data_IF_914384328204
#
_entry.id   IF_914384328204
#
_cell.length_a   1.000
_cell.length_b   1.000
_cell.length_c   1.000
_cell.angle_alpha   90.00
_cell.angle_beta   90.00
_cell.angle_gamma   90.00
#
_symmetry.space_group_name_H-M   'P 1'
#
loop_
_entity.id
_entity.type
_entity.pdbx_description
1 polymer ?
#
# COMPACT_ATOMS: atom_id res chain seq x y z
N UNK A 1 -4.97 33.39 -34.53
CA UNK A 1 -4.25 32.58 -33.92
C UNK A 1 -4.89 31.37 -32.92
N UNK A 2 -4.55 30.30 -33.10
CA UNK A 2 -4.61 28.97 -32.32
C UNK A 2 -4.15 29.39 -30.77
N UNK A 3 -5.00 29.25 -29.59
CA UNK A 3 -4.19 29.71 -28.27
C UNK A 3 -3.19 28.86 -27.85
N UNK A 4 -1.98 29.25 -27.60
CA UNK A 4 -1.03 28.64 -27.27
C UNK A 4 -1.53 27.80 -25.71
N UNK A 5 -0.46 26.78 -25.63
CA UNK A 5 -0.61 25.71 -24.48
C UNK A 5 -0.87 26.17 -23.20
N UNK A 6 -0.21 27.06 -22.61
CA UNK A 6 -0.24 27.84 -21.22
C UNK A 6 -1.78 28.27 -21.29
N UNK A 7 -2.19 29.16 -22.62
CA UNK A 7 -3.33 29.74 -22.67
C UNK A 7 -4.86 29.34 -22.45
N UNK A 8 -4.39 27.38 -22.96
CA UNK A 8 -5.47 26.37 -22.79
C UNK A 8 -5.61 25.77 -21.84
N UNK A 9 -4.22 25.88 -20.87
CA UNK A 9 -4.18 25.24 -19.44
C UNK A 9 -4.84 26.23 -18.07
N UNK A 10 -4.44 27.63 -18.70
CA UNK A 10 -5.15 28.65 -17.65
C UNK A 10 -6.46 29.08 -17.85
N UNK A 11 -7.26 28.42 -19.21
CA UNK A 11 -9.04 28.65 -19.22
C UNK A 11 -9.26 27.35 -19.08
N UNK A 12 -8.61 26.33 -18.73
CA UNK A 12 -9.50 25.14 -18.46
C UNK A 12 -9.09 24.84 -17.31
N UNK A 13 -8.06 25.43 -16.18
CA UNK A 13 -7.62 24.88 -14.83
C UNK A 13 -8.69 25.93 -14.26
N UNK A 14 -8.94 24.49 -12.95
CA UNK A 14 -9.90 25.05 -11.83
C UNK A 14 -9.51 25.34 -10.85
N UNK A 15 -9.42 26.66 -10.50
CA UNK A 15 -8.66 26.93 -9.06
C UNK A 15 -9.23 26.50 -7.95
N UNK A 16 -8.20 25.60 -7.25
CA UNK A 16 -8.89 25.13 -5.91
C UNK A 16 -8.59 26.53 -5.07
N UNK A 17 -9.32 26.36 -3.55
CA UNK A 17 -9.17 27.12 -2.40
C UNK A 17 -7.78 26.48 -1.95
N UNK A 18 -7.19 27.06 -0.88
CA UNK A 18 -6.12 26.87 -0.10
C UNK A 18 -6.56 25.56 0.19
N UNK A 19 -6.15 24.55 0.62
CA UNK A 19 -5.99 23.16 1.08
C UNK A 19 -6.75 23.48 2.64
N UNK A 20 -6.08 24.51 3.71
CA UNK A 20 -6.82 24.28 4.91
C UNK A 20 -8.18 24.89 4.75
N UNK A 21 -8.56 25.70 4.07
CA UNK A 21 -10.16 25.91 3.20
C UNK A 21 -11.42 24.67 3.64
N UNK A 22 -12.13 24.38 4.25
CA UNK A 22 -13.33 23.81 4.74
C UNK A 22 -13.93 23.25 3.17
N UNK A 23 -13.97 24.36 2.31
CA UNK A 23 -14.57 23.78 0.94
C UNK A 23 -13.56 22.92 -0.41
N UNK A 24 -12.32 23.09 -0.18
CA UNK A 24 -11.13 22.69 -0.57
C UNK A 24 -11.56 20.79 -1.24
N UNK A 25 -12.25 20.47 0.15
CA UNK A 25 -12.29 18.71 -0.56
C UNK A 25 -13.65 18.71 -1.48
N UNK A 26 -14.33 19.35 -1.14
CA UNK A 26 -15.97 19.42 -2.04
C UNK A 26 -15.39 19.85 -3.94
N UNK A 27 -14.62 20.60 -3.66
CA UNK A 27 -14.15 20.50 -5.00
C UNK A 27 -13.98 19.32 -5.93
N UNK A 28 -13.62 18.33 -5.23
CA UNK A 28 -13.69 16.20 -5.69
C UNK A 28 -14.75 15.85 -5.62
N UNK A 29 -15.84 15.91 -5.18
CA UNK A 29 -17.17 15.14 -5.44
C UNK A 29 -17.12 14.68 -6.52
N UNK A 30 -16.66 14.91 -7.28
CA UNK A 30 -16.75 14.27 -8.69
C UNK A 30 -16.19 12.98 -8.93
N UNK A 31 -15.35 12.97 -7.64
CA UNK A 31 -14.86 11.76 -7.86
C UNK A 31 -15.53 10.21 -7.15
N UNK A 32 -17.12 10.62 -6.41
CA UNK A 32 -17.54 10.02 -5.90
C UNK A 32 -19.00 9.01 -7.31
N UNK A 33 -18.69 9.57 -8.11
CA UNK A 33 -18.98 8.51 -9.59
C UNK A 33 -18.00 7.37 -9.71
N UNK A 34 -16.94 7.66 -9.32
CA UNK A 34 -15.54 6.50 -9.66
C UNK A 34 -15.69 5.50 -8.07
N UNK A 35 -16.00 4.48 -8.12
CA UNK A 35 -15.76 2.77 -7.24
C UNK A 35 -14.33 3.11 -6.31
N UNK A 36 -13.45 3.28 -7.52
CA UNK A 36 -12.04 3.09 -6.91
C UNK A 36 -11.56 4.53 -7.38
N UNK A 37 -10.58 4.77 -6.82
CA UNK A 37 -9.71 6.53 -6.49
C UNK A 37 -8.49 6.56 -6.41
N UNK A 38 -7.86 6.60 -7.23
CA UNK A 38 -6.12 6.44 -7.40
C UNK A 38 -5.87 7.90 -7.22
N UNK A 39 -5.06 8.52 -5.71
CA UNK A 39 -4.83 9.56 -5.48
C UNK A 39 -2.99 9.56 -4.88
N UNK A 40 -1.98 9.94 -6.21
CA UNK A 40 -1.09 10.44 -6.49
C UNK A 40 -0.32 11.24 -6.07
N UNK A 41 0.94 11.26 -5.40
CA UNK A 41 1.89 12.05 -4.65
C UNK A 41 3.17 12.13 -5.89
N UNK A 42 4.04 13.25 -6.63
CA UNK A 42 4.69 13.23 -7.08
C UNK A 42 6.02 13.50 -6.36
N UNK A 43 6.29 12.98 -5.01
CA UNK A 43 7.29 12.80 -4.25
C UNK A 43 6.50 12.21 -2.98
N UNK A 44 7.14 11.01 -2.19
CA UNK A 44 6.84 11.23 -0.65
C UNK A 44 6.83 12.07 0.51
N UNK A 45 7.64 13.40 0.31
CA UNK A 45 8.27 14.18 1.14
C UNK A 45 7.69 15.44 1.25
N UNK A 46 6.56 15.42 0.39
CA UNK A 46 5.69 16.94 0.14
C UNK A 46 4.96 17.10 1.05
N UNK A 47 4.71 17.68 2.37
CA UNK A 47 3.63 18.01 2.92
C UNK A 47 2.37 17.63 2.65
N UNK A 48 2.20 19.30 1.50
CA UNK A 48 0.51 19.41 0.81
C UNK A 48 0.13 17.94 0.23
N UNK A 49 0.85 17.26 -0.25
CA UNK A 49 0.67 15.91 -1.07
C UNK A 49 -0.12 15.25 0.29
N UNK A 50 0.38 14.73 1.30
CA UNK A 50 -0.27 14.23 1.90
C UNK A 50 -1.85 14.87 2.62
N UNK A 51 -1.75 16.13 2.89
CA UNK A 51 -2.62 16.73 3.21
C UNK A 51 -3.94 16.98 2.51
N UNK A 52 -3.55 17.05 1.00
CA UNK A 52 -4.60 17.22 0.22
C UNK A 52 -5.27 15.80 0.04
N UNK A 53 -4.36 14.93 0.20
CA UNK A 53 -4.68 13.32 0.27
C UNK A 53 -5.83 12.86 0.84
N UNK A 54 -5.71 13.12 2.66
CA UNK A 54 -6.12 13.48 3.39
C UNK A 54 -7.36 14.06 3.41
N UNK A 55 -7.87 15.23 3.34
CA UNK A 55 -8.90 16.13 3.26
C UNK A 55 -10.01 15.65 2.19
N UNK A 56 -9.24 14.82 0.79
CA UNK A 56 -10.18 14.56 0.07
C UNK A 56 -10.73 12.98 0.40
N UNK A 57 -9.48 12.24 0.69
CA UNK A 57 -10.01 10.99 1.50
C UNK A 57 -11.42 11.03 2.55
N UNK A 58 -11.41 12.16 3.59
CA UNK A 58 -11.98 12.33 4.56
C UNK A 58 -13.32 12.72 3.68
N UNK A 59 -13.68 13.65 2.92
CA UNK A 59 -14.73 13.64 2.33
C UNK A 59 -15.42 12.88 1.65
N UNK A 60 -14.92 12.16 0.47
CA UNK A 60 -15.00 10.41 0.35
C UNK A 60 -15.49 9.48 0.79
N UNK A 61 -15.09 9.48 2.42
CA UNK A 61 -15.39 8.49 3.62
C UNK A 61 -16.45 8.89 3.92
N UNK A 62 -16.36 10.49 4.58
CA UNK A 62 -17.68 11.36 5.06
C UNK A 62 -19.15 11.03 4.06
N UNK A 63 -19.01 11.27 3.09
CA UNK A 63 -20.06 11.84 2.36
C UNK A 63 -20.40 10.75 1.21
N UNK A 64 -19.82 10.23 0.80
CA UNK A 64 -19.67 9.36 -0.76
C UNK A 64 -19.75 7.80 -0.67
N UNK A 65 -19.87 7.41 0.91
CA UNK A 65 -19.91 6.18 1.10
C UNK A 65 -18.23 5.02 0.62
N UNK A 66 -16.91 5.76 0.76
CA UNK A 66 -15.93 5.18 0.96
C UNK A 66 -15.64 4.89 2.16
N UNK A 67 -14.86 3.54 2.28
CA UNK A 67 -14.84 2.74 3.41
C UNK A 67 -13.14 1.76 3.51
N UNK A 68 -12.40 2.10 2.50
CA UNK A 68 -11.06 1.66 1.72
C UNK A 68 -10.76 2.45 1.62
N UNK A 69 -9.18 2.41 2.55
CA UNK A 69 -7.94 3.28 1.74
C UNK A 69 -7.08 2.33 1.78
N UNK A 70 -6.63 2.03 0.82
CA UNK A 70 -5.11 1.38 0.53
C UNK A 70 -3.74 1.90 0.12
N UNK A 71 -2.99 1.55 0.63
CA UNK A 71 -1.44 2.10 0.99
C UNK A 71 -1.05 1.53 -0.17
N UNK A 72 0.32 2.49 -0.73
CA UNK A 72 1.49 2.02 -1.31
C UNK A 72 2.80 1.22 0.31
N UNK A 73 2.13 0.93 0.94
CA UNK A 73 3.18 0.33 2.54
C UNK A 73 3.01 -1.12 2.31
N UNK A 74 3.25 -1.60 3.50
CA UNK A 74 3.62 -3.32 3.74
C UNK A 74 1.74 -3.41 4.47
N UNK A 75 1.79 -4.64 4.18
CA UNK A 75 0.19 -5.10 5.01
C UNK A 75 0.38 -5.26 6.25
N UNK A 76 1.42 -6.05 6.75
CA UNK A 76 1.27 -5.55 8.48
C UNK A 76 1.62 -4.15 8.89
N UNK A 77 1.99 -3.42 8.21
CA UNK A 77 2.20 -2.12 9.26
C UNK A 77 0.96 -1.16 9.04
N UNK A 78 -0.12 -1.28 8.10
CA UNK A 78 -1.06 -0.60 7.24
C UNK A 78 -2.33 -1.58 8.40
N UNK A 79 -1.90 -2.73 8.73
CA UNK A 79 -2.86 -3.51 9.95
C UNK A 79 -3.00 -2.67 11.39
N UNK A 80 -1.52 -2.72 11.71
CA UNK A 80 -1.25 -1.76 12.96
C UNK A 80 -2.31 -0.69 12.72
N UNK A 81 -1.80 0.11 11.90
CA UNK A 81 -3.41 1.54 11.37
C UNK A 81 -4.65 0.89 11.89
N UNK A 82 -5.07 0.11 11.10
CA UNK A 82 -6.58 -0.28 10.87
C UNK A 82 -7.18 -0.97 12.16
N UNK A 83 -5.92 -1.92 12.87
CA UNK A 83 -6.30 -2.25 14.06
C UNK A 83 -6.90 -0.86 15.51
N UNK A 84 -5.93 0.13 15.60
CA UNK A 84 -6.35 1.27 15.73
C UNK A 84 -7.36 2.06 15.11
N UNK A 85 -7.55 2.37 14.51
CA UNK A 85 -8.59 3.12 13.78
C UNK A 85 -10.05 2.40 13.97
N UNK A 86 -10.10 0.88 13.65
CA UNK A 86 -11.63 0.16 14.04
C UNK A 86 -11.37 -0.23 15.51
N UNK A 87 -10.70 -0.46 16.34
CA UNK A 87 -10.49 -0.74 17.86
C UNK A 87 -10.66 -2.42 17.82
N UNK A 88 -9.97 -2.63 16.74
CA UNK A 88 -9.67 -4.37 16.94
C UNK A 88 -9.38 -4.87 17.93
N UNK A 89 -9.60 -6.19 18.25
CA UNK A 89 -8.91 -6.56 19.43
C UNK A 89 -7.47 -7.23 19.04
N UNK A 90 -6.45 -6.55 19.42
CA UNK A 90 -4.97 -6.67 19.06
C UNK A 90 -4.51 -8.36 19.69
N UNK A 91 -3.78 -8.86 18.95
CA UNK A 91 -3.13 -10.22 19.36
C UNK A 91 -3.08 -10.05 20.91
N UNK A 92 -3.16 -10.67 21.73
CA UNK A 92 -2.99 -10.75 23.46
C UNK A 92 -1.37 -11.45 23.52
N UNK A 93 -0.45 -10.43 23.38
CA UNK A 93 0.73 -10.25 23.17
C UNK A 93 0.74 -9.75 24.71
N UNK A 94 1.54 -10.76 25.77
CA UNK A 94 1.83 -10.73 26.85
C UNK A 94 3.15 -9.43 26.49
N UNK A 95 2.60 -8.06 27.18
CA UNK A 95 3.82 -7.26 27.25
C UNK A 95 5.14 -7.79 27.97
N UNK A 96 5.67 -8.66 27.12
CA UNK A 96 7.07 -9.13 27.75
C UNK A 96 7.96 -7.76 27.80
N UNK A 97 8.39 -6.74 29.02
CA UNK A 97 8.92 -5.95 29.38
C UNK A 97 10.11 -5.24 29.06
N UNK A 98 10.55 -6.30 27.80
CA UNK A 98 11.57 -5.57 27.54
C UNK A 98 12.02 -5.90 26.03
N UNK A 99 10.28 -6.57 25.34
CA UNK A 99 10.31 -5.95 23.44
C UNK A 99 9.67 -4.94 23.55
N UNK A 100 10.46 -3.77 22.92
CA UNK A 100 9.33 -3.11 22.01
C UNK A 100 8.81 -3.70 21.41
N UNK A 101 6.94 -3.48 21.08
CA UNK A 101 6.70 -4.25 19.91
C UNK A 101 7.84 -3.18 18.45
N UNK A 102 7.95 -3.41 17.61
CA UNK A 102 8.70 -3.47 16.30
C UNK A 102 7.49 -1.99 15.76
N UNK A 103 8.04 -0.88 15.49
CA UNK A 103 7.33 0.56 15.31
C UNK A 103 6.61 -0.28 13.59
N UNK A 104 5.44 -0.12 13.29
CA UNK A 104 5.03 0.02 12.09
C UNK A 104 5.72 1.09 11.21
N UNK A 105 6.37 0.95 10.02
CA UNK A 105 6.48 1.84 8.72
C UNK A 105 8.16 1.81 9.41
N UNK A 106 8.80 1.18 10.01
CA UNK A 106 10.26 1.15 10.07
C UNK A 106 10.67 0.84 8.93
N UNK A 107 10.65 0.20 7.90
CA UNK A 107 11.48 -0.16 6.33
C UNK A 107 11.46 1.17 5.31
N UNK A 108 10.22 2.20 5.93
CA UNK A 108 10.03 3.11 4.90
C UNK A 108 10.67 4.33 5.43
N UNK A 109 10.91 5.24 4.56
CA UNK A 109 12.08 6.32 5.28
C UNK A 109 10.68 7.14 6.20
N UNK A 110 10.95 7.46 6.96
CA UNK A 110 10.24 8.20 8.27
C UNK A 110 8.76 9.09 7.69
N UNK A 111 9.52 9.63 7.11
CA UNK A 111 8.59 11.08 6.58
C UNK A 111 8.02 10.56 5.17
N UNK A 112 7.97 8.95 4.70
CA UNK A 112 6.81 8.36 4.01
C UNK A 112 5.49 8.42 5.14
N UNK A 113 5.41 7.46 6.20
CA UNK A 113 4.46 6.93 6.99
C UNK A 113 4.60 7.01 8.03
N UNK A 114 5.51 7.92 8.63
CA UNK A 114 5.80 8.45 9.81
C UNK A 114 5.47 9.83 10.26
N UNK A 115 4.48 10.83 9.04
CA UNK A 115 4.48 12.40 9.58
C UNK A 115 3.19 12.50 10.10
N UNK A 116 3.63 13.90 10.49
CA UNK A 116 2.43 14.24 11.17
C UNK A 116 0.70 14.60 10.22
N UNK A 117 0.64 14.24 8.96
CA UNK A 117 -0.30 14.14 8.04
C UNK A 117 -1.04 12.93 8.40
N UNK A 118 -0.05 12.18 7.95
CA UNK A 118 -0.64 10.57 8.26
C UNK A 118 -0.66 10.37 9.46
N UNK A 119 -0.57 10.96 11.01
CA UNK A 119 -0.85 10.71 11.78
C UNK A 119 -2.06 11.33 12.61
N UNK A 120 -2.46 12.50 12.03
CA UNK A 120 -3.79 13.37 11.86
C UNK A 120 -4.71 13.04 11.15
N UNK A 121 -4.27 12.12 9.90
CA UNK A 121 -5.51 11.81 9.18
C UNK A 121 -6.06 10.12 10.29
N UNK A 122 -5.09 9.58 10.54
CA UNK A 122 -5.26 8.24 11.51
C UNK A 122 -6.24 8.53 12.72
N UNK A 123 -5.86 9.96 13.30
CA UNK A 123 -6.89 10.15 14.62
C UNK A 123 -7.95 10.48 14.25
N UNK A 124 -8.23 11.26 12.97
CA UNK A 124 -9.62 11.30 12.32
C UNK A 124 -10.14 10.14 12.06
N UNK A 125 -9.84 8.85 11.14
CA UNK A 125 -10.26 8.09 10.97
C UNK A 125 -10.67 7.44 12.26
N UNK A 126 -9.67 7.41 13.22
CA UNK A 126 -10.56 6.89 14.50
C UNK A 126 -11.35 7.57 14.93
N UNK A 127 -11.81 8.27 15.18
CA UNK A 127 -12.93 9.65 15.70
C UNK A 127 -14.14 9.01 15.03
N UNK A 128 -13.92 9.48 13.43
CA UNK A 128 -15.43 9.13 12.55
C UNK A 128 -15.21 7.64 12.97
N UNK A 129 -14.60 6.92 12.78
CA UNK A 129 -15.33 5.41 13.09
C UNK A 129 -15.95 4.97 14.18
N UNK A 130 -15.34 5.51 15.15
CA UNK A 130 -15.88 5.59 16.49
C UNK A 130 -17.25 6.08 16.85
N UNK A 131 -18.17 6.86 15.88
CA UNK A 131 -19.35 7.36 15.58
C UNK A 131 -20.07 6.66 14.70
N UNK A 132 -19.31 6.01 14.36
CA UNK A 132 -20.20 5.12 12.94
C UNK A 132 -21.01 4.19 13.94
N UNK A 133 -22.08 3.69 13.51
CA UNK A 133 -22.69 2.34 13.95
C UNK A 133 -22.61 0.86 12.92
N UNK A 134 -22.35 1.93 11.49
CA UNK A 134 -22.36 0.60 10.72
C UNK A 134 -21.30 -0.36 10.80
N UNK A 135 -21.43 -1.98 10.71
CA UNK A 135 -20.15 -2.82 10.51
C UNK A 135 -19.19 -2.57 9.78
N UNK A 136 -19.59 -1.93 8.31
CA UNK A 136 -17.96 -1.27 7.31
C UNK A 136 -17.67 -0.26 7.49
N UNK A 137 -17.57 -0.07 8.78
CA UNK A 137 -16.28 1.19 9.17
C UNK A 137 -15.17 1.46 8.35
N UNK A 138 -14.51 2.18 8.11
CA UNK A 138 -13.62 2.90 7.13
C UNK A 138 -12.00 1.99 7.86
N UNK A 139 -11.74 1.08 6.32
CA UNK A 139 -10.49 0.37 6.95
C UNK A 139 -9.07 1.31 6.25
N UNK A 140 -7.94 0.57 6.92
CA UNK A 140 -6.67 0.53 6.19
C UNK A 140 -6.01 -0.86 5.41
N UNK A 141 -5.74 -0.57 4.35
CA UNK A 141 -4.90 -1.57 3.75
C UNK A 141 -3.16 -1.21 2.97
N UNK A 142 -2.59 -2.21 3.26
CA UNK A 142 -1.59 -2.50 2.64
C UNK A 142 -1.15 -2.99 1.16
N UNK A 143 -0.11 -2.39 0.34
CA UNK A 143 -0.55 -3.13 -0.99
C UNK A 143 0.51 -3.78 -1.11
N UNK A 144 1.71 -3.24 -0.45
CA UNK A 144 3.30 -3.45 -1.25
C UNK A 144 3.78 -4.81 -0.40
N UNK A 145 4.44 -5.37 -1.13
CA UNK A 145 5.21 -6.92 -1.14
C UNK A 145 6.41 -6.71 -0.69
N UNK A 146 7.20 -5.36 0.22
CA UNK A 146 8.37 -5.44 1.03
C UNK A 146 8.81 -6.41 2.35
N UNK A 147 7.61 -6.62 3.07
CA UNK A 147 7.24 -7.13 4.25
C UNK A 147 6.92 -9.08 4.82
N UNK A 148 8.59 -9.44 3.56
CA UNK A 148 8.81 -10.79 3.78
C UNK A 148 8.25 -11.26 5.34
N UNK A 149 9.11 -10.77 5.97
CA UNK A 149 9.32 -11.38 7.17
C UNK A 149 8.03 -11.06 8.42
N UNK A 150 7.86 -10.20 8.60
CA UNK A 150 7.04 -9.59 8.83
C UNK A 150 5.47 -9.87 8.11
N UNK A 151 5.62 -10.61 7.58
CA UNK A 151 4.02 -11.24 6.72
C UNK A 151 4.09 -12.80 6.93
N UNK A 152 5.20 -13.38 7.31
CA UNK A 152 5.36 -14.57 7.68
C UNK A 152 5.36 -14.80 8.90
N UNK A 153 5.82 -13.94 9.67
CA UNK A 153 5.23 -14.11 10.93
C UNK A 153 3.65 -13.57 11.67
N UNK A 154 3.04 -13.27 10.51
CA UNK A 154 1.48 -12.62 10.60
C UNK A 154 1.13 -13.74 10.59
N UNK A 155 1.27 -14.94 9.06
CA UNK A 155 0.90 -15.97 9.38
C UNK A 155 1.01 -16.79 10.29
N UNK A 156 2.16 -16.98 10.50
CA UNK A 156 2.36 -18.12 11.75
C UNK A 156 1.43 -18.00 12.87
N UNK A 157 1.76 -16.11 13.15
CA UNK A 157 1.06 -15.92 14.50
C UNK A 157 -0.24 -16.22 14.49
N UNK A 158 -1.31 -16.22 13.07
CA UNK A 158 -2.75 -16.49 13.06
C UNK A 158 -3.03 -17.82 13.24
N UNK A 159 -2.30 -18.68 12.50
CA UNK A 159 -2.32 -20.19 12.37
C UNK A 159 -1.89 -20.76 13.97
N UNK A 160 -1.31 -20.18 15.22
CA UNK A 160 -1.12 -20.24 16.91
C UNK A 160 -2.40 -20.30 17.25
N UNK A 161 -3.35 -19.52 17.11
CA UNK A 161 -4.60 -19.24 17.63
C UNK A 161 -5.57 -19.96 16.89
N UNK A 162 -5.52 -20.48 15.45
CA UNK A 162 -6.40 -21.87 15.24
C UNK A 162 -6.38 -22.80 14.13
N UNK A 163 -4.58 -23.34 14.59
CA UNK A 163 -4.58 -24.64 14.10
C UNK A 163 -3.15 -24.65 14.50
N UNK A 164 -2.74 -24.91 16.10
CA UNK A 164 -1.09 -25.14 16.10
C UNK A 164 -0.56 -26.06 15.57
N UNK A 165 -1.19 -27.35 15.00
CA UNK A 165 -0.59 -28.11 14.18
C UNK A 165 0.49 -27.67 12.73
N UNK A 166 -0.53 -26.95 12.01
CA UNK A 166 -0.34 -25.95 10.63
C UNK A 166 0.81 -25.00 10.77
N UNK A 167 0.35 -24.52 12.11
CA UNK A 167 1.53 -23.47 12.45
C UNK A 167 2.89 -23.72 12.85
N UNK A 168 3.23 -25.04 13.46
CA UNK A 168 4.15 -25.91 13.64
C UNK A 168 5.00 -25.89 12.02
N UNK A 169 4.05 -26.59 11.45
CA UNK A 169 4.40 -26.81 10.10
C UNK A 169 4.97 -25.59 8.78
N UNK A 170 3.95 -24.75 9.09
CA UNK A 170 4.19 -23.36 8.41
C UNK A 170 5.68 -23.17 8.48
N UNK A 171 6.30 -22.87 10.22
CA UNK A 171 7.68 -22.97 10.55
C UNK A 171 8.66 -23.87 10.13
N UNK A 172 8.42 -24.64 9.74
CA UNK A 172 9.76 -25.68 9.58
C UNK A 172 9.55 -25.33 7.81
N UNK A 173 8.19 -25.14 7.38
CA UNK A 173 8.37 -24.62 5.90
C UNK A 173 8.56 -22.94 5.44
N UNK A 174 8.57 -22.76 6.34
CA UNK A 174 9.19 -21.08 5.95
C UNK A 174 10.89 -20.67 6.89
N UNK A 175 11.26 -22.04 7.27
CA UNK A 175 12.45 -21.92 7.88
C UNK A 175 13.94 -21.67 6.86
N UNK A 176 13.45 -22.07 6.38
CA UNK A 176 14.88 -21.62 4.50
C UNK A 176 14.51 -20.27 4.35
N UNK A 177 13.76 -19.46 4.66
CA UNK A 177 13.67 -17.69 4.72
C UNK A 177 14.33 -16.96 6.00
N UNK A 178 14.39 -17.92 7.19
CA UNK A 178 14.70 -17.59 8.41
C UNK A 178 15.82 -16.80 7.77
N UNK A 179 17.32 -17.18 7.70
CA UNK A 179 18.61 -16.35 7.42
C UNK A 179 18.30 -14.88 6.82
N UNK A 180 16.93 -14.21 6.11
CA UNK A 180 16.95 -13.13 5.20
C UNK A 180 15.32 -12.43 5.45
N UNK A 181 14.93 -13.06 6.58
CA UNK A 181 13.65 -12.17 7.01
C UNK A 181 14.24 -10.29 7.54
N UNK A 182 15.19 -10.15 7.92
CA UNK A 182 15.22 -9.02 7.99
C UNK A 182 16.17 -8.06 7.07
N UNK A 183 17.32 -8.38 5.62
CA UNK A 183 16.95 -8.31 4.58
C UNK A 183 16.66 -9.22 3.67
N UNK A 184 15.44 -8.99 3.26
CA UNK A 184 15.29 -10.13 1.74
C UNK A 184 15.77 -9.57 0.48
N UNK A 185 16.66 -8.54 0.47
CA UNK A 185 17.34 -8.18 -0.93
C UNK A 185 18.98 -9.50 -0.61
N UNK A 186 19.31 -9.54 0.22
CA UNK A 186 20.87 -10.93 0.54
C UNK A 186 19.62 -12.24 0.18
N UNK A 187 18.80 -12.27 0.00
CA UNK A 187 18.07 -13.45 -0.38
C UNK A 187 18.34 -13.44 -2.30
N UNK A 188 18.15 -12.47 -2.63
CA UNK A 188 17.93 -12.27 -3.95
C UNK A 188 19.36 -12.10 -4.51
N UNK A 189 20.35 -11.51 -3.56
CA UNK A 189 21.77 -11.78 -4.28
C UNK A 189 22.31 -13.35 -4.28
N UNK A 190 22.08 -14.13 -2.89
CA UNK A 190 21.87 -15.17 -2.70
C UNK A 190 22.02 -16.26 -4.02
N UNK A 191 20.33 -15.91 -4.29
CA UNK A 191 19.85 -16.40 -5.76
C UNK A 191 20.90 -16.82 -6.60
N UNK A 192 21.13 -15.43 -6.70
CA UNK A 192 22.11 -15.25 -7.85
C UNK A 192 23.29 -15.56 -8.11
N UNK A 193 24.30 -15.59 -6.80
CA UNK A 193 25.11 -15.97 -6.73
C UNK A 193 25.28 -17.16 -6.86
N UNK A 194 24.21 -18.40 -6.45
CA UNK A 194 24.78 -19.59 -6.32
C UNK A 194 24.11 -20.60 -7.00
N UNK A 195 24.99 -21.39 -7.81
CA UNK A 195 23.80 -22.05 -8.81
C UNK A 195 23.44 -23.46 -8.43
N UNK A 196 23.45 -23.54 -6.70
CA UNK A 196 22.99 -24.42 -6.12
C UNK A 196 22.14 -24.41 -5.19
N UNK A 197 21.82 -22.82 -5.03
CA UNK A 197 20.63 -22.34 -4.21
C UNK A 197 19.35 -23.04 -4.87
N UNK A 198 18.80 -23.24 -3.48
CA UNK A 198 17.07 -23.71 -3.68
C UNK A 198 16.61 -22.68 -3.60
N UNK A 199 14.99 -22.56 -4.21
CA UNK A 199 14.37 -21.63 -3.84
C UNK A 199 13.17 -22.43 -2.70
N UNK A 200 12.72 -21.26 -2.04
CA UNK A 200 11.37 -21.58 -1.25
C UNK A 200 10.42 -21.62 -1.48
N UNK A 201 10.28 -21.43 -2.84
CA UNK A 201 9.00 -21.21 -3.34
C UNK A 201 8.13 -22.79 -3.13
N UNK A 202 8.38 -23.50 -3.33
CA UNK A 202 7.80 -24.91 -2.97
C UNK A 202 7.16 -24.87 -1.56
N UNK A 203 8.12 -24.68 -0.77
CA UNK A 203 7.48 -24.64 0.63
C UNK A 203 7.01 -23.55 1.41
N UNK A 204 7.07 -22.45 0.60
CA UNK A 204 6.06 -21.33 0.86
C UNK A 204 4.68 -21.56 0.21
N UNK A 205 4.61 -21.74 -1.32
CA UNK A 205 3.32 -21.72 -1.71
C UNK A 205 2.55 -23.34 -0.89
N UNK A 206 3.11 -24.12 -0.62
CA UNK A 206 2.29 -25.37 0.27
C UNK A 206 1.85 -24.69 1.58
N UNK A 207 2.55 -23.49 2.32
CA UNK A 207 1.83 -22.99 3.28
C UNK A 207 0.57 -22.14 3.31
N UNK A 208 0.46 -21.97 1.91
CA UNK A 208 -0.71 -20.80 1.56
C UNK A 208 -1.68 -21.52 0.92
N UNK A 209 -1.37 -22.79 0.24
CA UNK A 209 -2.37 -23.92 -0.35
C UNK A 209 -2.99 -24.37 0.83
N UNK A 210 -2.57 -24.58 2.01
CA UNK A 210 -2.98 -25.19 3.40
C UNK A 210 -4.09 -24.64 4.32
N UNK A 211 -3.84 -23.31 4.12
CA UNK A 211 -4.86 -22.17 4.51
C UNK A 211 -5.66 -21.96 3.51
N UNK A 212 -5.56 -21.98 1.91
CA UNK A 212 -6.56 -21.90 1.28
C UNK A 212 -7.52 -23.25 1.86
N UNK A 213 -7.24 -24.34 1.09
CA UNK A 213 -8.25 -25.77 1.79
C UNK A 213 -8.94 -25.73 2.52
N UNK A 214 -8.42 -24.70 3.66
CA UNK A 214 -9.22 -24.52 4.92
C UNK A 214 -10.13 -23.51 5.31
N UNK A 215 -10.43 -22.66 3.90
CA UNK A 215 -10.75 -20.84 4.24
C UNK A 215 -11.76 -21.00 4.21
N UNK A 216 -12.91 -21.70 4.68
CA UNK A 216 -14.46 -21.43 4.90
C UNK A 216 -14.51 -22.05 6.63
N UNK A 217 -13.55 -22.72 6.93
CA UNK A 217 -13.17 -23.12 8.48
C UNK A 217 -12.35 -22.11 8.66
N UNK A 218 -10.95 -21.34 8.85
CA UNK A 218 -10.53 -20.50 9.16
C UNK A 218 -11.56 -19.29 8.97
N UNK A 219 -12.37 -18.54 7.89
CA UNK A 219 -12.39 -17.73 8.62
C UNK A 219 -14.22 -17.71 9.16
N UNK A 220 -14.54 -18.41 9.01
CA UNK A 220 -15.69 -18.91 10.59
C UNK A 220 -15.05 -19.37 12.06
N UNK A 221 -13.76 -19.43 12.00
CA UNK A 221 -13.14 -19.75 13.29
C UNK A 221 -12.77 -18.28 14.57
N UNK A 222 -12.83 -17.32 13.56
CA UNK A 222 -12.52 -15.94 14.23
C UNK A 222 -13.73 -14.71 14.08
N UNK A 223 -14.55 -14.50 14.40
CA UNK A 223 -15.73 -13.22 14.04
C UNK A 223 -15.87 -13.34 13.04
N UNK A 224 -15.60 -11.77 11.88
CA UNK A 224 -16.10 -11.52 10.54
C UNK A 224 -15.51 -12.46 9.84
N UNK A 225 -14.07 -13.02 9.57
CA UNK A 225 -13.29 -13.67 8.81
C UNK A 225 -12.39 -12.45 8.16
N UNK A 226 -11.90 -11.42 9.10
CA UNK A 226 -11.07 -10.45 9.20
C UNK A 226 -9.26 -10.66 9.16
N UNK A 227 -9.68 -11.59 10.44
CA UNK A 227 -8.11 -12.47 10.53
C UNK A 227 -7.92 -13.62 9.93
N UNK A 228 -8.52 -14.06 9.35
CA UNK A 228 -8.41 -15.05 7.69
C UNK A 228 -7.83 -14.34 6.83
N UNK A 229 -8.57 -13.02 6.31
CA UNK A 229 -8.22 -12.59 5.20
C UNK A 229 -7.14 -11.86 5.11
N UNK A 230 -6.23 -11.03 6.51
CA UNK A 230 -4.75 -11.36 7.12
C UNK A 230 -4.17 -11.52 6.45
N UNK A 231 -4.52 -12.88 7.32
CA UNK A 231 -3.50 -13.79 7.22
C UNK A 231 -2.98 -14.92 5.44
N UNK A 232 -4.24 -15.17 5.03
CA UNK A 232 -4.18 -15.01 3.55
C UNK A 232 -3.63 -14.49 2.42
N UNK A 233 -3.55 -13.07 3.02
CA UNK A 233 -3.14 -11.64 2.34
C UNK A 233 -1.58 -11.81 2.73
N UNK A 234 -1.02 -12.20 4.14
CA UNK A 234 0.45 -12.21 4.16
C UNK A 234 0.70 -13.71 3.38
N UNK A 235 -0.03 -14.39 3.69
CA UNK A 235 0.88 -15.29 2.46
C UNK A 235 0.99 -15.47 1.30
N UNK A 236 0.39 -14.81 0.71
CA UNK A 236 0.00 -14.32 -0.74
C UNK A 236 1.59 -13.86 -0.99
N UNK A 237 1.65 -12.68 -0.02
CA UNK A 237 2.79 -11.67 0.06
C UNK A 237 3.83 -12.27 0.03
N UNK A 238 4.17 -13.20 1.12
CA UNK A 238 5.10 -14.20 1.23
C UNK A 238 5.37 -15.08 0.15
N UNK A 239 4.83 -15.61 -1.19
CA UNK A 239 4.65 -16.20 -2.11
C UNK A 239 5.36 -15.03 -2.98
N UNK A 240 4.91 -13.79 -3.07
CA UNK A 240 5.01 -13.04 -4.31
C UNK A 240 6.31 -12.21 -4.14
N UNK A 241 6.47 -12.19 -2.83
CA UNK A 241 7.85 -11.35 -2.40
C UNK A 241 9.24 -12.24 -2.18
N UNK A 242 8.97 -14.03 -2.44
CA UNK A 242 10.31 -14.71 -2.52
C UNK A 242 10.65 -14.25 -4.08
N UNK A 243 9.45 -14.10 -4.93
CA UNK A 243 9.85 -14.44 -6.42
C UNK A 243 10.14 -12.66 -6.79
N UNK A 244 9.93 -11.83 -6.18
CA UNK A 244 10.27 -10.54 -6.32
C UNK A 244 11.47 -10.53 -6.37
N UNK A 245 11.97 -10.84 -4.61
CA UNK A 245 13.24 -10.48 -4.41
C UNK A 245 14.35 -11.83 -4.97
N UNK A 246 14.14 -12.69 -5.53
CA UNK A 246 15.11 -13.28 -6.67
C UNK A 246 14.97 -12.68 -8.15
N UNK A 247 14.09 -12.28 -8.24
CA UNK A 247 14.00 -11.52 -9.93
C UNK A 247 14.81 -10.27 -9.87
N UNK A 248 14.73 -9.42 -8.40
CA UNK A 248 15.05 -8.08 -8.05
C UNK A 248 17.08 -8.00 -9.01
N UNK A 249 17.92 -8.61 -9.34
CA UNK A 249 18.68 -8.51 -9.55
C UNK A 249 18.75 -9.30 -11.15
N UNK A 250 17.77 -9.62 -11.64
CA UNK A 250 17.83 -10.00 -12.97
C UNK A 250 17.59 -9.26 -14.07
N UNK A 251 16.62 -8.42 -13.82
CA UNK A 251 15.59 -7.59 -14.94
C UNK A 251 15.10 -6.86 -13.90
N UNK A 252 15.17 -5.20 -14.61
CA UNK A 252 14.40 -4.01 -13.44
C UNK A 252 12.92 -3.82 -14.24
N UNK A 253 12.78 -4.55 -15.44
CA UNK A 253 11.04 -4.13 -15.67
C UNK A 253 11.00 -5.68 -15.26
N UNK A 254 11.11 -6.53 -14.85
CA UNK A 254 10.41 -7.70 -14.14
C UNK A 254 10.02 -7.69 -12.73
N UNK A 255 11.25 -7.03 -12.03
CA UNK A 255 10.80 -6.90 -10.30
C UNK A 255 9.65 -6.14 -10.08
N UNK A 256 9.55 -4.49 -11.38
CA UNK A 256 9.08 -4.04 -11.02
C UNK A 256 7.82 -4.30 -11.62
N UNK A 257 7.27 -4.88 -12.60
CA UNK A 257 6.02 -5.50 -12.78
C UNK A 257 5.88 -6.15 -11.67
N UNK A 258 6.36 -7.43 -11.33
CA UNK A 258 5.74 -7.99 -10.47
C UNK A 258 5.34 -7.11 -9.10
N UNK A 259 5.74 -6.39 -8.89
CA UNK A 259 5.26 -5.34 -7.92
C UNK A 259 4.55 -5.09 -7.90
N UNK A 260 3.93 -4.24 -9.01
CA UNK A 260 2.74 -3.89 -9.61
C UNK A 260 1.39 -4.62 -9.58
N UNK A 261 1.93 -6.07 -10.48
CA UNK A 261 0.56 -7.08 -10.59
C UNK A 261 0.58 -7.61 -8.73
N UNK A 262 1.17 -7.33 -7.84
CA UNK A 262 1.21 -7.71 -6.39
C UNK A 262 0.26 -6.92 -5.95
N UNK A 263 0.13 -5.41 -6.19
CA UNK A 263 -0.67 -4.10 -5.47
C UNK A 263 -1.89 -4.71 -6.38
N UNK A 264 -1.62 -4.98 -7.54
CA UNK A 264 -3.33 -4.69 -8.15
C UNK A 264 -3.73 -5.95 -7.81
N UNK A 265 -3.21 -7.32 -7.61
CA UNK A 265 -4.28 -8.60 -7.36
C UNK A 265 -4.78 -8.90 -5.62
N UNK A 266 -3.43 -7.43 -4.83
CA UNK A 266 -3.90 -6.77 -3.25
C UNK A 266 -5.45 -6.43 -3.04
N UNK A 267 -5.20 -5.43 -4.61
CA UNK A 267 -6.31 -4.25 -4.12
C UNK A 267 -7.43 -4.97 -4.70
N UNK A 268 -7.70 -6.03 -5.57
CA UNK A 268 -8.56 -6.68 -6.55
C UNK A 268 -9.36 -7.99 -5.77
N UNK A 269 -8.60 -8.39 -4.54
CA UNK A 269 -9.07 -8.71 -3.20
C UNK A 269 -9.76 -7.87 -2.63
N UNK A 270 -9.17 -6.97 -2.15
CA UNK A 270 -10.06 -5.80 -1.14
C UNK A 270 -11.18 -5.67 -1.41
N UNK A 271 -11.26 -4.83 -2.78
CA UNK A 271 -12.57 -4.61 -3.35
C UNK A 271 -13.50 -5.87 -3.67
N UNK A 272 -13.04 -7.18 -3.49
CA UNK A 272 -14.28 -8.20 -3.16
C UNK A 272 -14.59 -8.25 -1.46
N UNK A 273 -13.58 -8.09 -0.84
CA UNK A 273 -13.56 -8.15 0.39
C UNK A 273 -14.70 -7.17 1.30
N UNK A 274 -14.47 -5.75 1.03
CA UNK A 274 -15.17 -4.37 1.71
C UNK A 274 -16.23 -4.09 0.88
N UNK A 275 -16.66 -3.43 1.33
CA UNK A 275 -17.87 -3.03 0.75
C UNK A 275 -17.70 -1.31 0.79
N UNK A 276 -18.25 -0.57 -0.65
CA UNK A 276 -17.66 1.02 -0.24
C UNK A 276 -17.24 1.12 -1.39
N UNK A 277 -16.66 2.33 -1.74
CA UNK A 277 -15.07 2.99 -2.96
C UNK A 277 -14.49 3.05 -1.89
N UNK A 278 -13.28 2.92 -2.56
CA UNK A 278 -11.67 2.64 -2.41
C UNK A 278 -10.88 3.93 -2.71
N UNK A 279 -10.11 4.11 -2.13
CA UNK A 279 -9.37 5.31 -1.94
C UNK A 279 -7.65 4.30 -2.47
N UNK A 280 -7.03 4.88 -2.98
CA UNK A 280 -5.69 4.34 -3.08
C UNK A 280 -4.59 5.45 -2.79
N UNK A 281 -3.59 5.35 -2.07
CA UNK A 281 -2.34 6.02 -2.05
C UNK A 281 -1.45 5.59 -2.19
N UNK A 282 -0.33 6.17 -3.30
CA UNK A 282 0.45 5.95 -3.76
C UNK A 282 1.63 6.88 -4.78
N UNK A 283 2.07 6.54 -5.12
CA UNK A 283 3.44 7.54 -6.01
C UNK A 283 2.83 7.54 -7.44
N UNK A 284 3.10 8.38 -8.09
CA UNK A 284 2.68 9.02 -9.44
C UNK A 284 2.94 7.88 -10.43
N UNK A 285 4.23 6.88 -9.75
CA UNK A 285 4.59 5.96 -10.88
C UNK A 285 3.68 5.24 -11.13
N UNK A 286 3.53 4.74 -9.63
CA UNK A 286 2.15 3.17 -9.45
C UNK A 286 0.95 4.07 -10.10
N UNK A 287 0.46 4.99 -10.09
CA UNK A 287 -0.99 5.37 -9.99
C UNK A 287 -1.85 6.14 -11.67
N UNK A 288 -0.59 6.29 -12.36
CA UNK A 288 -0.59 6.95 -13.64
C UNK A 288 -1.08 5.67 -14.42
N UNK A 289 -1.59 6.14 -16.03
CA UNK A 289 -1.71 4.60 -17.12
C UNK A 289 -0.69 4.80 -17.97
N UNK A 290 0.22 3.86 -17.15
CA UNK A 290 1.45 3.72 -18.03
C UNK A 290 1.77 3.28 -19.81
N UNK A 291 0.57 3.23 -20.12
CA UNK A 291 0.45 2.86 -21.71
C UNK A 291 0.38 4.62 -22.36
N UNK A 292 0.48 5.75 -22.04
CA UNK A 292 0.18 6.81 -22.19
C UNK A 292 1.44 7.64 -21.59
N UNK A 293 2.66 6.67 -20.58
CA UNK A 293 3.72 7.10 -20.39
C UNK A 293 5.48 6.54 -20.83
N UNK A 294 6.38 7.00 -20.89
CA UNK A 294 7.56 5.97 -21.36
C UNK A 294 7.80 4.54 -20.53
N UNK A 295 7.21 4.24 -19.73
CA UNK A 295 6.79 3.08 -18.98
C UNK A 295 6.61 1.89 -19.97
N UNK A 296 5.72 2.23 -21.00
CA UNK A 296 5.07 1.16 -21.98
C UNK A 296 6.44 0.55 -22.89
N UNK A 297 7.58 1.95 -22.94
CA UNK A 297 8.46 1.68 -23.78
C UNK A 297 9.53 0.79 -23.53
N UNK A 298 9.62 0.42 -21.93
CA UNK A 298 10.37 -0.30 -21.00
C UNK A 298 9.87 -1.38 -20.96
N UNK A 299 8.88 -1.63 -21.39
CA UNK A 299 7.99 -2.84 -21.05
C UNK A 299 7.25 -3.09 -19.68
N UNK A 300 7.45 -2.05 -19.00
CA UNK A 300 6.84 -1.62 -17.76
C UNK A 300 5.12 -1.45 -17.70
N UNK A 301 4.46 -1.81 -17.03
CA UNK A 301 3.08 -1.32 -16.18
C UNK A 301 3.07 -1.02 -15.18
N UNK A 302 2.20 -0.38 -14.68
CA UNK A 302 1.83 -0.26 -13.43
C UNK A 302 0.28 -0.31 -12.72
N UNK A 303 0.09 -0.11 -11.69
CA UNK A 303 -1.59 -0.20 -10.63
C UNK A 303 -2.40 0.21 -11.40
N UNK A 304 -2.22 1.79 -11.90
CA UNK A 304 -3.33 2.37 -12.76
C UNK A 304 -3.68 2.20 -13.66
N UNK A 305 -2.87 1.74 -15.01
CA UNK A 305 -2.79 0.73 -15.75
C UNK A 305 -4.06 -0.33 -15.86
N UNK A 306 -2.99 -1.25 -14.77
CA UNK A 306 -4.33 -2.57 -14.49
C UNK A 306 -5.39 -2.67 -14.08
N UNK A 307 -5.65 -1.13 -12.95
CA UNK A 307 -7.16 -0.66 -12.58
C UNK A 307 -7.93 -0.19 -13.52
N UNK A 308 -7.63 0.78 -14.61
CA UNK A 308 -8.34 0.90 -15.93
C UNK A 308 -8.93 -0.37 -16.97
N UNK A 309 -7.70 -1.38 -16.93
CA UNK A 309 -7.60 -2.53 -17.62
C UNK A 309 -8.99 -2.96 -17.21
N UNK A 310 -9.33 -3.30 -15.79
CA UNK A 310 -10.30 -3.84 -15.14
C UNK A 310 -11.37 -3.51 -15.10
N UNK A 311 -11.38 -2.16 -14.49
CA UNK A 311 -12.60 -1.59 -13.94
C UNK A 311 -13.32 -0.22 -15.13
N UNK A 312 -12.11 -0.19 -15.96
CA UNK A 312 -12.54 0.72 -16.85
C UNK A 312 -12.90 2.50 -15.80
N UNK A 313 -14.53 2.67 -16.68
CA UNK A 313 -14.73 3.85 -16.46
C UNK A 313 -14.89 4.02 -14.49
N UNK A 314 -14.80 3.01 -13.87
CA UNK A 314 -15.11 2.88 -12.48
C UNK A 314 -13.83 3.26 -11.61
N UNK A 315 -12.72 3.54 -12.69
CA UNK A 315 -11.34 4.50 -12.18
C UNK A 315 -11.33 5.80 -11.86
N UNK A 316 -11.21 6.94 -11.32
CA UNK A 316 -10.70 7.69 -11.40
C UNK A 316 -8.68 7.28 -10.95
N UNK A 317 -8.24 8.76 -11.58
CA UNK A 317 -6.96 8.34 -11.41
C UNK A 317 -6.68 10.35 -11.16
N UNK A 318 -6.43 10.95 -9.94
CA UNK A 318 -5.94 11.72 -9.62
C UNK A 318 -4.18 12.06 -9.15
N UNK A 319 -3.16 12.80 -10.24
CA UNK A 319 -2.16 12.59 -9.64
C UNK A 319 -1.67 13.88 -8.85
N UNK A 320 -0.62 14.58 -8.12
CA UNK A 320 -0.64 15.55 -7.54
C UNK A 320 0.95 16.02 -8.38
N UNK A 321 1.31 17.19 -8.52
CA UNK A 321 2.61 17.90 -8.86
C UNK A 321 2.71 19.54 -8.17
N UNK A 322 4.27 19.60 -8.16
CA UNK A 322 4.52 20.83 -8.22
C UNK A 322 5.94 21.76 -8.64
N UNK A 323 5.86 22.56 -8.92
CA UNK A 323 6.74 23.44 -10.11
C UNK A 323 7.92 24.11 -8.98
N UNK A 324 7.64 24.23 -7.56
CA UNK A 324 8.66 24.65 -6.99
C UNK A 324 8.33 23.95 -5.28
N UNK A 325 9.20 24.67 -4.02
CA UNK A 325 9.31 24.53 -3.35
C UNK A 325 10.10 23.61 -2.98
N UNK A 326 10.54 22.73 -1.41
CA UNK A 326 11.25 22.25 -0.66
C UNK A 326 10.71 20.95 -0.69
N UNK A 327 11.64 19.40 -0.32
CA UNK A 327 11.21 18.37 -0.26
C UNK A 327 11.84 17.78 0.60
N UNK A 328 11.25 16.73 1.27
CA UNK A 328 12.07 15.64 2.63
C UNK A 328 12.16 14.74 1.50
N UNK A 329 13.69 14.48 1.48
CA UNK A 329 14.32 13.13 0.82
C UNK A 329 15.78 12.80 0.86
N UNK A 330 16.24 12.08 0.23
CA UNK A 330 17.64 11.52 0.49
C UNK A 330 18.23 11.26 -0.48
N UNK A 331 19.90 11.67 -0.73
CA UNK A 331 20.46 11.21 -1.54
C UNK A 331 20.52 9.56 -1.95
N UNK A 332 20.44 8.89 -1.38
CA UNK A 332 20.07 7.31 -1.32
C UNK A 332 19.32 6.57 -0.49
N UNK A 333 18.87 5.66 -0.95
CA UNK A 333 18.26 4.69 0.34
C UNK A 333 18.61 4.27 1.93
N UNK A 334 17.84 4.79 3.07
CA UNK A 334 17.95 4.68 4.19
C UNK A 334 18.88 5.82 4.54
N UNK A 335 19.81 6.84 3.10
CA UNK A 335 20.01 7.95 3.74
C UNK A 335 19.40 9.15 4.74
N UNK A 336 20.21 9.88 5.58
CA UNK A 336 19.15 10.99 6.17
C UNK A 336 18.36 12.04 5.22
N UNK A 337 17.38 12.33 6.25
CA UNK A 337 16.62 12.65 5.62
C UNK A 337 17.28 14.78 5.22
N UNK A 338 16.83 15.08 4.05
CA UNK A 338 17.07 16.38 4.21
C UNK A 338 16.15 17.17 3.43
N UNK A 339 15.95 18.55 3.84
CA UNK A 339 15.06 19.36 2.70
C UNK A 339 15.79 19.75 1.74
N UNK A 340 15.49 19.90 0.45
CA UNK A 340 15.79 19.74 -0.65
C UNK A 340 14.70 20.71 -1.42
N UNK A 341 16.00 21.37 -2.43
CA UNK A 341 14.97 22.22 -3.46
C UNK A 341 14.33 21.61 -4.11
N UNK A 342 12.73 21.51 -4.67
CA UNK A 342 12.47 20.86 -6.18
C UNK A 342 13.62 21.89 -7.30
N UNK A 343 13.33 21.03 -8.75
CA UNK A 343 14.12 21.81 -9.30
C UNK A 343 12.70 22.30 -10.12
N UNK A 344 12.72 24.00 -10.44
CA UNK A 344 11.97 24.79 -10.60
C UNK A 344 11.87 24.56 -12.25
N UNK A 345 10.38 24.61 -12.67
CA UNK A 345 10.49 24.09 -14.47
C UNK A 345 10.53 25.47 -15.00
N UNK A 346 11.61 24.80 -16.40
CA UNK A 346 12.27 25.92 -16.91
C UNK A 346 11.62 26.90 -17.54
N UNK A 347 12.03 27.76 -18.14
CA UNK A 347 10.85 29.19 -19.07
C UNK A 347 11.14 28.09 -20.23
N UNK A 348 9.45 28.30 -20.80
CA UNK A 348 9.42 27.67 -21.76
C UNK A 348 9.84 28.34 -22.94
N UNK A 349 10.76 27.67 -23.78
CA UNK A 349 11.86 28.60 -24.93
C UNK A 349 10.68 28.69 -26.11
#
# INVERSE_FOLDING_TARGET
>A
MRPGLLEIIRATATSLPPITDKSFASHFDFLSCHHLVLLGDSSHGTSEFYHARAEITKRLIEHHGFTTVALEADWPDAECIDRYIRERPGPKTELKEHEPPDAPFERFPTWMWRNKEVQDFTHWLRDYNTSQLSPDRAGVFGLDLYSMGSSLNAVTKYLDSVDPVLAETARRRYACLDPWVDDPSEYGIASMMSPAFKSCEENISSVLMDLLKRRLEYAAARGDGEEFHSAEQNARLVVDAERYYRSMFYADDKSWNLRDRHMFDTLNRLTKFRRGGVVVWAHNSHLGDARYTDMSKRGELNLGQLCREKWGPGVAILGCGSHDGTVAAAHSWDGDMQTMNVITSSEDN
#
